data_IF_714966159859
#
_entry.id   IF_714966159859
#
_cell.length_a   1.000
_cell.length_b   1.000
_cell.length_c   1.000
_cell.angle_alpha   90.00
_cell.angle_beta   90.00
_cell.angle_gamma   90.00
#
_symmetry.space_group_name_H-M   'P 1'
#
loop_
_entity.id
_entity.type
_entity.pdbx_description
1 polymer ?
#
# COMPACT_ATOMS: atom_id res chain seq x y z
N UNK A 1 -1.14 1.94 20.47
CA UNK A 1 0.59 1.97 20.03
C UNK A 1 0.87 0.77 19.40
N UNK A 2 0.14 0.98 18.10
CA UNK A 2 1.05 -0.04 16.93
C UNK A 2 2.33 0.17 16.61
N UNK A 3 2.98 -1.02 17.54
CA UNK A 3 4.65 -1.54 17.36
C UNK A 3 4.90 -2.03 15.32
N UNK A 4 5.04 -1.16 14.97
CA UNK A 4 5.16 -1.60 13.65
C UNK A 4 6.65 -2.62 13.83
N UNK A 5 6.72 -3.95 13.97
CA UNK A 5 7.72 -5.15 13.99
C UNK A 5 8.21 -4.44 12.56
N UNK A 6 9.00 -3.84 12.13
CA UNK A 6 10.39 -4.46 11.62
C UNK A 6 10.52 -6.17 11.68
N UNK A 7 9.55 -7.28 10.82
CA UNK A 7 9.80 -8.39 10.57
C UNK A 7 10.84 -8.76 9.08
N UNK A 8 12.39 -8.47 10.04
CA UNK A 8 13.24 -8.80 8.88
C UNK A 8 12.62 -10.39 8.09
N UNK A 9 12.19 -10.23 7.33
CA UNK A 9 12.10 -11.28 6.04
C UNK A 9 12.55 -12.82 6.63
N UNK A 10 12.08 -13.55 7.33
CA UNK A 10 12.62 -15.04 7.98
C UNK A 10 13.00 -15.52 7.20
N UNK A 11 14.09 -15.52 6.57
CA UNK A 11 14.82 -16.70 5.99
C UNK A 11 14.60 -16.38 4.62
N UNK A 12 15.66 -16.69 3.78
CA UNK A 12 15.60 -17.00 1.90
C UNK A 12 14.51 -18.04 1.77
N UNK A 13 13.57 -17.17 1.07
CA UNK A 13 12.12 -18.65 0.71
C UNK A 13 12.97 -19.43 -0.28
N UNK A 14 13.20 -20.88 0.49
CA UNK A 14 14.08 -22.42 0.19
C UNK A 14 12.93 -22.95 -0.68
N UNK A 15 11.96 -22.28 -1.02
CA UNK A 15 10.58 -23.24 -2.05
C UNK A 15 11.41 -22.37 -3.64
N UNK A 16 11.81 -23.76 -4.03
CA UNK A 16 12.54 -23.48 -6.04
C UNK A 16 11.70 -22.77 -6.40
N UNK A 17 11.80 -21.75 -7.03
CA UNK A 17 10.61 -21.29 -8.09
C UNK A 17 10.43 -22.53 -9.09
N UNK A 18 9.83 -23.05 -9.01
CA UNK A 18 9.00 -24.23 -9.62
C UNK A 18 8.63 -23.38 -11.36
N UNK A 19 9.47 -24.00 -12.49
CA UNK A 19 9.28 -23.17 -13.62
C UNK A 19 7.71 -22.80 -14.41
N UNK A 20 6.96 -23.87 -13.77
CA UNK A 20 5.80 -24.13 -13.88
C UNK A 20 4.77 -23.76 -13.22
N UNK A 21 4.05 -22.64 -13.16
CA UNK A 21 2.71 -22.24 -12.32
C UNK A 21 1.86 -23.86 -12.08
N UNK A 22 1.52 -23.97 -10.65
CA UNK A 22 0.43 -25.21 -10.64
C UNK A 22 -0.85 -24.92 -11.09
N UNK A 23 -0.84 -26.00 -11.65
CA UNK A 23 -2.43 -26.33 -12.59
C UNK A 23 -4.08 -25.71 -11.14
N UNK A 24 -4.66 -25.25 -12.04
CA UNK A 24 -6.00 -24.70 -11.17
C UNK A 24 -6.64 -26.61 -10.18
N UNK A 25 -6.60 -27.27 -10.77
CA UNK A 25 -6.49 -28.44 -10.18
C UNK A 25 -5.65 -29.11 -9.32
N UNK A 26 -4.05 -28.78 -9.24
CA UNK A 26 -3.45 -28.92 -8.20
C UNK A 26 -3.83 -27.81 -7.01
N UNK A 27 -3.69 -27.06 -7.40
CA UNK A 27 -4.12 -25.98 -6.31
C UNK A 27 -5.43 -26.20 -5.44
N UNK A 28 -6.78 -26.64 -6.22
CA UNK A 28 -7.99 -27.19 -5.54
C UNK A 28 -7.38 -28.40 -4.57
N UNK A 29 -6.96 -29.36 -5.12
CA UNK A 29 -6.37 -30.49 -4.20
C UNK A 29 -5.22 -29.93 -2.82
N UNK A 30 -4.42 -28.98 -3.27
CA UNK A 30 -3.78 -28.09 -1.90
C UNK A 30 -4.59 -27.78 -1.17
N UNK A 31 -5.42 -26.91 -1.75
CA UNK A 31 -6.58 -26.24 -0.65
C UNK A 31 -7.15 -27.42 0.00
N UNK A 32 -7.44 -28.51 -0.53
CA UNK A 32 -8.56 -29.55 -0.10
C UNK A 32 -7.65 -30.35 1.33
N UNK A 33 -6.59 -30.89 0.69
CA UNK A 33 -5.46 -31.71 1.55
C UNK A 33 -4.89 -31.16 2.41
N UNK A 34 -5.15 -29.92 2.72
CA UNK A 34 -4.40 -29.18 4.04
C UNK A 34 -5.04 -28.93 4.64
N UNK A 35 -5.02 -29.09 6.36
CA UNK A 35 -6.07 -29.46 7.16
C UNK A 35 -6.58 -28.00 7.69
N UNK A 36 -5.42 -26.97 7.44
CA UNK A 36 -5.72 -26.23 8.68
C UNK A 36 -4.59 -24.81 7.34
N UNK A 37 -4.87 -23.60 7.61
CA UNK A 37 -4.11 -22.46 7.11
C UNK A 37 -4.28 -21.39 8.38
N UNK A 38 -3.13 -20.93 8.42
CA UNK A 38 -3.22 -19.96 9.74
C UNK A 38 -3.99 -18.25 9.44
N UNK A 39 -3.55 -18.25 7.55
CA UNK A 39 -4.33 -17.06 7.24
C UNK A 39 -4.87 -17.22 6.02
N UNK A 40 -6.60 -17.04 6.07
CA UNK A 40 -7.09 -17.35 4.37
C UNK A 40 -7.70 -15.71 3.87
N UNK A 41 -7.16 -15.53 2.44
CA UNK A 41 -7.65 -14.01 2.41
C UNK A 41 -8.55 -14.68 1.55
N UNK A 42 -9.42 -13.33 1.48
CA UNK A 42 -10.78 -13.58 0.82
C UNK A 42 -10.74 -12.33 -0.69
N UNK A 43 -10.39 -12.46 -2.16
CA UNK A 43 -10.16 -11.80 -2.57
C UNK A 43 -8.77 -11.37 -3.46
N UNK A 44 -8.74 -11.71 -4.45
CA UNK A 44 -7.55 -11.80 -5.38
C UNK A 44 -7.02 -9.97 -6.13
N UNK A 45 -7.50 -8.90 -5.61
CA UNK A 45 -7.15 -7.76 -5.75
C UNK A 45 -6.06 -7.06 -5.39
N UNK A 46 -5.52 -6.26 -5.31
CA UNK A 46 -3.86 -5.74 -5.47
C UNK A 46 -4.00 -5.46 -3.79
N UNK A 47 -4.89 -5.55 -3.37
CA UNK A 47 -4.63 -5.88 -1.35
C UNK A 47 -4.49 -7.04 -1.14
N UNK A 48 -5.19 -8.16 -1.49
CA UNK A 48 -5.72 -9.19 -0.99
C UNK A 48 -4.32 -10.00 -1.42
N UNK A 49 -3.52 -9.25 -2.67
CA UNK A 49 -2.33 -10.48 -3.63
C UNK A 49 -1.42 -10.14 -2.24
N UNK A 50 -1.22 -8.34 -1.71
CA UNK A 50 -0.47 -7.88 -1.05
C UNK A 50 -0.08 -8.67 0.40
N UNK A 51 -1.56 -8.89 0.49
CA UNK A 51 -1.57 -9.11 2.46
C UNK A 51 -1.18 -10.94 2.07
N UNK A 52 -1.90 -11.18 0.89
CA UNK A 52 -0.83 -12.92 0.84
C UNK A 52 0.26 -13.17 0.90
N UNK A 53 1.14 -12.16 -0.01
CA UNK A 53 2.19 -12.03 -0.11
C UNK A 53 2.96 -11.33 1.05
N UNK A 54 2.93 -11.16 1.60
CA UNK A 54 3.12 -10.58 3.42
C UNK A 54 3.06 -11.61 4.20
N UNK A 55 1.98 -12.36 4.23
CA UNK A 55 1.76 -13.45 4.99
C UNK A 55 2.70 -14.46 5.10
N UNK A 56 2.94 -15.04 3.39
CA UNK A 56 3.58 -15.56 2.75
C UNK A 56 5.66 -15.64 3.47
N UNK A 57 5.88 -14.52 2.99
CA UNK A 57 7.12 -13.87 3.61
C UNK A 57 7.40 -13.99 4.84
N UNK A 58 6.53 -14.05 5.96
CA UNK A 58 6.63 -14.64 7.39
C UNK A 58 6.47 -15.76 7.18
N UNK A 59 6.69 -16.46 6.20
CA UNK A 59 6.32 -18.16 6.61
C UNK A 59 4.91 -18.91 7.67
N UNK A 60 3.41 -17.80 6.91
CA UNK A 60 2.32 -17.98 7.15
C UNK A 60 1.68 -19.68 6.58
N UNK A 61 1.06 -20.52 7.11
CA UNK A 61 0.29 -21.35 5.66
C UNK A 61 -0.73 -20.29 5.38
N UNK A 62 -0.61 -19.83 4.23
CA UNK A 62 -1.67 -19.09 3.98
C UNK A 62 -2.20 -19.46 2.43
N UNK A 63 -3.86 -19.29 2.23
CA UNK A 63 -4.63 -19.48 1.67
C UNK A 63 -5.37 -18.11 0.79
N UNK A 64 -5.43 -18.67 -0.42
CA UNK A 64 -6.45 -16.86 -1.27
C UNK A 64 -7.33 -17.63 -1.89
N UNK A 65 -8.44 -17.04 -1.91
CA UNK A 65 -9.29 -17.28 -2.90
C UNK A 65 -9.62 -16.28 -3.70
N UNK A 66 -10.16 -16.28 -4.71
CA UNK A 66 -10.92 -15.28 -5.81
C UNK A 66 -11.97 -16.02 -6.18
N UNK A 67 -12.93 -15.38 -6.46
CA UNK A 67 -14.28 -15.53 -7.63
C UNK A 67 -14.13 -15.62 -8.62
N UNK A 68 -13.47 -14.45 -9.55
CA UNK A 68 -13.34 -14.69 -10.97
C UNK A 68 -11.62 -14.95 -10.83
N UNK A 69 -10.79 -13.96 -11.87
CA UNK A 69 -10.04 -13.88 -12.00
C UNK A 69 -9.14 -12.83 -11.21
N UNK A 70 -7.50 -12.94 -11.01
CA UNK A 70 -7.13 -12.08 -10.27
C UNK A 70 -7.21 -10.48 -11.12
N UNK A 71 -6.98 -9.78 -10.18
CA UNK A 71 -7.37 -8.11 -10.45
C UNK A 71 -8.50 -7.72 -10.85
N UNK A 72 -9.61 -8.93 -11.50
CA UNK A 72 -11.06 -8.47 -11.78
C UNK A 72 -11.99 -7.70 -11.85
N UNK A 73 -11.08 -7.16 -10.37
CA UNK A 73 -12.05 -5.80 -9.39
C UNK A 73 -12.05 -4.72 -10.06
N UNK A 74 -11.92 -3.66 -8.76
CA UNK A 74 -11.25 -2.32 -9.66
C UNK A 74 -9.41 -2.13 -9.89
N UNK A 75 -9.34 -3.15 -9.29
CA UNK A 75 -7.85 -3.18 -9.40
C UNK A 75 -7.54 -2.85 -11.00
N UNK A 76 -7.98 -3.46 -11.65
CA UNK A 76 -7.32 -3.70 -13.29
C UNK A 76 -8.67 -2.40 -13.88
N UNK A 77 -9.16 -1.87 -13.09
CA UNK A 77 -10.20 -0.55 -13.62
C UNK A 77 -9.76 1.10 -13.00
N UNK A 78 -8.14 0.96 -12.69
CA UNK A 78 -7.70 2.05 -12.43
C UNK A 78 -7.10 3.05 -13.44
N UNK A 79 -6.74 3.93 -12.95
CA UNK A 79 -6.15 5.27 -14.07
C UNK A 79 -5.03 4.22 -14.49
N UNK A 80 -4.55 3.59 -14.30
CA UNK A 80 -2.90 3.08 -14.20
C UNK A 80 -1.96 3.46 -14.11
N UNK A 81 -1.85 4.74 -12.86
CA UNK A 81 -1.08 6.01 -12.54
C UNK A 81 -0.88 5.87 -11.44
N UNK A 82 0.06 5.98 -10.69
CA UNK A 82 0.49 5.74 -9.31
C UNK A 82 0.88 6.83 -8.62
N UNK A 83 -0.10 7.89 -8.28
CA UNK A 83 0.12 9.39 -8.28
C UNK A 83 0.00 9.69 -6.54
N UNK A 84 1.01 10.82 -6.02
CA UNK A 84 1.22 11.08 -4.67
C UNK A 84 -0.42 12.19 -4.63
N UNK A 85 -1.15 12.56 -5.60
CA UNK A 85 -2.12 12.97 -4.68
C UNK A 85 -1.97 14.84 -5.17
N UNK A 86 -1.65 15.17 -6.29
CA UNK A 86 -1.18 16.90 -6.35
C UNK A 86 -2.21 17.71 -5.97
N UNK A 87 -3.56 17.25 -6.15
CA UNK A 87 -4.62 18.23 -5.34
C UNK A 87 -4.82 18.12 -4.31
N UNK A 88 -4.61 16.75 -3.31
CA UNK A 88 -3.93 17.39 -2.49
C UNK A 88 -3.35 18.06 -1.36
N UNK A 89 -1.91 18.22 -2.07
CA UNK A 89 -0.87 19.15 -2.17
C UNK A 89 -1.40 20.15 -1.81
N UNK A 90 -1.71 21.35 -3.15
CA UNK A 90 -2.84 22.23 -3.27
C UNK A 90 -3.25 22.39 -2.38
N UNK A 91 -4.16 21.75 -1.79
CA UNK A 91 -5.48 22.14 -0.75
C UNK A 91 -4.61 22.39 0.12
N UNK A 92 -3.55 21.48 0.76
CA UNK A 92 -2.61 21.80 1.63
C UNK A 92 -2.14 22.84 2.09
N UNK A 93 -1.47 23.56 1.08
CA UNK A 93 -0.05 24.16 0.64
C UNK A 93 -1.40 25.84 1.11
N UNK A 94 -2.59 25.91 -0.05
CA UNK A 94 -3.67 27.05 0.19
C UNK A 94 -4.36 27.20 1.33
N UNK A 95 -4.63 26.37 2.21
CA UNK A 95 -4.95 26.44 3.22
C UNK A 95 -4.40 26.75 4.32
N UNK A 96 -3.04 26.48 4.57
CA UNK A 96 -1.84 26.82 5.25
C UNK A 96 -2.01 28.02 5.61
N UNK A 97 -2.29 28.11 7.17
CA UNK A 97 -2.03 29.71 7.92
C UNK A 97 -0.10 29.51 8.21
N UNK A 98 0.19 30.69 8.51
CA UNK A 98 1.72 30.73 9.18
C UNK A 98 2.48 30.44 10.17
N UNK A 99 1.11 30.74 11.01
CA UNK A 99 1.24 30.78 12.55
C UNK A 99 1.23 29.62 12.79
N UNK A 100 0.14 28.12 11.38
CA UNK A 100 0.06 26.99 11.92
C UNK A 100 1.44 25.83 11.95
N UNK A 101 2.59 26.80 10.72
CA UNK A 101 3.55 26.40 10.35
C UNK A 101 4.89 26.60 11.64
N UNK A 102 4.38 27.68 12.35
CA UNK A 102 5.12 27.64 13.51
C UNK A 102 4.82 26.73 14.41
N UNK A 103 3.99 26.23 15.01
CA UNK A 103 3.06 25.19 15.93
C UNK A 103 3.44 23.62 15.18
N UNK A 104 3.33 23.89 13.77
CA UNK A 104 3.70 22.14 13.59
C UNK A 104 5.00 21.27 13.35
N UNK A 105 5.83 21.95 14.19
CA UNK A 105 7.98 21.41 14.33
C UNK A 105 7.21 19.15 14.20
N UNK A 106 5.97 18.85 14.07
CA UNK A 106 5.26 17.58 13.80
C UNK A 106 5.49 16.86 12.92
N UNK A 107 5.50 17.86 11.39
CA UNK A 107 5.34 17.16 10.04
C UNK A 107 5.74 15.88 10.25
N UNK A 108 6.64 15.38 10.91
CA UNK A 108 7.33 13.83 10.83
C UNK A 108 6.39 12.81 11.85
N UNK A 109 5.94 13.31 13.30
CA UNK A 109 5.13 12.50 14.08
C UNK A 109 4.13 13.36 15.13
N UNK A 110 3.08 13.85 14.66
CA UNK A 110 2.24 14.29 15.88
C UNK A 110 1.71 13.47 16.73
N UNK A 111 2.11 13.80 17.83
CA UNK A 111 1.49 13.17 19.51
C UNK A 111 0.16 12.95 19.28
N UNK A 112 -0.34 12.06 19.70
CA UNK A 112 -1.84 11.63 19.48
C UNK A 112 -2.51 12.47 20.42
N UNK A 113 -2.16 13.35 21.38
CA UNK A 113 -2.96 14.22 22.38
C UNK A 113 -2.74 15.66 21.47
N UNK A 114 -1.67 16.18 20.52
CA UNK A 114 -1.99 17.04 19.67
C UNK A 114 -2.77 17.36 18.47
N UNK A 115 -3.41 15.80 18.40
CA UNK A 115 -4.41 16.20 17.39
C UNK A 115 -5.90 16.16 17.87
N UNK A 116 -6.03 16.03 19.24
CA UNK A 116 -7.52 16.19 19.69
C UNK A 116 -7.41 17.95 20.11
N UNK A 117 -6.91 18.37 20.23
CA UNK A 117 -6.98 20.33 20.44
C UNK A 117 -7.18 21.43 19.85
N UNK A 118 -6.99 20.70 18.29
CA UNK A 118 -7.35 21.87 17.34
C UNK A 118 -8.04 20.94 16.11
N UNK A 119 -9.54 20.87 16.01
CA UNK A 119 -10.03 20.57 15.05
C UNK A 119 -9.64 21.14 13.50
N UNK A 120 -9.30 22.43 13.10
CA UNK A 120 -8.70 23.20 12.20
C UNK A 120 -7.67 22.79 11.28
N UNK A 121 -7.14 21.98 12.30
CA UNK A 121 -5.46 22.36 12.19
C UNK A 121 -5.09 20.61 11.38
N UNK A 122 -6.13 19.62 11.89
CA UNK A 122 -6.08 17.94 11.60
C UNK A 122 -6.24 18.17 9.51
N UNK A 123 -7.05 19.05 9.04
CA UNK A 123 -7.07 19.08 7.64
C UNK A 123 -6.26 19.10 6.54
N UNK A 124 -4.94 20.34 6.82
CA UNK A 124 -3.98 20.59 5.82
C UNK A 124 -2.61 19.28 6.54
N UNK A 125 -2.63 19.07 7.49
CA UNK A 125 -1.46 18.12 7.91
C UNK A 125 -1.86 16.97 7.61
N UNK A 126 -2.82 16.53 7.76
CA UNK A 126 -3.47 15.03 6.71
C UNK A 126 -3.26 14.76 5.98
N UNK A 127 -3.78 15.75 4.72
CA UNK A 127 -3.42 15.70 3.24
C UNK A 127 -1.81 16.02 3.09
N UNK A 128 -1.54 16.71 3.64
CA UNK A 128 -0.05 16.93 3.46
C UNK A 128 0.75 15.18 4.29
N UNK A 129 0.26 14.68 4.81
CA UNK A 129 0.68 13.34 5.18
C UNK A 129 0.41 12.30 4.37
N UNK A 130 -0.29 12.11 3.67
CA UNK A 130 -1.05 11.30 2.55
C UNK A 130 -0.14 11.53 1.59
N UNK A 131 -0.11 12.79 0.89
CA UNK A 131 0.59 12.92 0.08
C UNK A 131 2.09 12.38 0.25
N UNK A 132 2.68 12.62 1.60
CA UNK A 132 4.39 12.20 1.23
C UNK A 132 4.30 10.65 1.59
N UNK A 133 2.90 9.63 1.79
CA UNK A 133 2.64 8.25 2.54
C UNK A 133 2.58 8.35 0.79
N UNK A 134 1.48 8.69 0.12
CA UNK A 134 1.67 7.99 -1.08
C UNK A 134 3.08 8.05 -2.16
N UNK A 135 3.81 9.27 -1.73
CA UNK A 135 5.22 9.74 -2.88
C UNK A 135 6.33 7.83 -2.33
N UNK A 136 6.37 7.84 -0.78
CA UNK A 136 6.92 6.97 -0.23
C UNK A 136 6.90 5.38 -1.17
N UNK A 137 5.31 5.18 -1.06
CA UNK A 137 5.11 4.00 -1.35
C UNK A 137 5.63 3.68 -2.56
N UNK A 138 5.12 4.95 -3.87
CA UNK A 138 5.97 4.82 -5.17
C UNK A 138 7.41 4.76 -5.64
N UNK A 139 8.09 5.19 -4.53
CA UNK A 139 9.74 5.51 -4.54
C UNK A 139 9.52 3.82 -4.25
N UNK A 140 9.13 2.94 -2.73
CA UNK A 140 9.28 1.64 -2.78
C UNK A 140 8.96 0.99 -4.21
N UNK A 141 7.76 1.31 -5.07
CA UNK A 141 7.38 0.34 -5.86
C UNK A 141 8.04 0.15 -7.23
N UNK A 142 8.93 1.62 -7.43
CA UNK A 142 10.12 1.60 -8.38
C UNK A 142 11.75 0.57 -8.23
N UNK A 143 11.33 0.68 -6.81
CA UNK A 143 12.48 -0.15 -6.53
C UNK A 143 12.64 -1.74 -6.15
N UNK A 144 10.92 -2.13 -6.10
CA UNK A 144 11.03 -3.83 -6.09
C UNK A 144 10.04 -4.10 -7.12
N UNK A 145 9.48 -3.49 -7.78
CA UNK A 145 9.18 -3.75 -9.32
C UNK A 145 9.04 -2.48 -10.58
N UNK A 146 10.39 -2.50 -11.05
CA UNK A 146 11.18 -1.20 -12.03
C UNK A 146 10.46 -1.72 -13.37
N UNK A 147 9.99 -3.51 -13.35
CA UNK A 147 9.58 -3.97 -14.92
C UNK A 147 7.93 -3.42 -14.75
N UNK A 148 7.38 -3.16 -13.76
CA UNK A 148 6.25 -2.41 -13.64
C UNK A 148 5.70 -1.23 -14.01
N UNK A 149 6.68 -0.50 -13.36
CA UNK A 149 6.33 0.85 -13.22
C UNK A 149 7.44 1.31 -13.48
N UNK A 150 7.25 2.70 -14.35
CA UNK A 150 8.68 3.40 -14.54
C UNK A 150 7.80 4.88 -14.33
N UNK A 151 9.27 5.81 -13.71
CA UNK A 151 8.64 7.49 -14.10
C UNK A 151 8.27 8.21 -15.25
N UNK A 152 6.65 8.73 -14.79
CA UNK A 152 6.40 9.44 -16.07
C UNK A 152 5.86 10.73 -15.99
N UNK A 153 6.84 11.90 -16.54
CA UNK A 153 6.24 13.45 -16.18
C UNK A 153 4.84 13.82 -16.75
N UNK A 154 4.80 14.32 -15.86
CA UNK A 154 3.09 15.18 -15.95
C UNK A 154 3.36 16.62 -16.28
N UNK A 155 2.72 17.00 -17.28
CA UNK A 155 2.56 18.58 -17.33
C UNK A 155 0.95 18.69 -17.01
N UNK A 156 1.43 19.74 -16.54
CA UNK A 156 0.35 21.08 -15.42
C UNK A 156 -0.13 22.20 -16.40
N UNK A 157 -1.22 22.45 -17.34
CA UNK A 157 -1.29 23.56 -17.51
C UNK A 157 -2.05 23.97 -16.66
N UNK A 158 -1.55 25.90 -16.38
CA UNK A 158 -1.89 26.92 -15.86
C UNK A 158 -2.52 27.42 -16.18
N UNK A 159 -3.72 27.95 -15.77
CA UNK A 159 -4.45 29.36 -16.92
C UNK A 159 -5.00 30.22 -15.81
N UNK A 160 -4.67 31.79 -16.26
CA UNK A 160 -4.76 33.41 -15.53
C UNK A 160 -6.53 33.24 -15.24
#
# INVERSE_FOLDING_TARGET
>A
QARLALVAAEAELKAPFADELPTRKEQLAALQNTVEFDVLVVGGGATGVGCALDAVTRNLRTALVERSDFSAGTSSRSTKLIHGGVRYLQKAIMQLDYEQVRVCPFITSPPSSLLQTHPSLLSPCQQYKMVKEALLERANLLEIAPHLSAPLPIMLPVYK
#
